data_IF_439972521567
#
_entry.id   IF_439972521567
#
_cell.length_a   1.000
_cell.length_b   1.000
_cell.length_c   1.000
_cell.angle_alpha   90.00
_cell.angle_beta   90.00
_cell.angle_gamma   90.00
#
_symmetry.space_group_name_H-M   'P 1'
#
loop_
_entity.id
_entity.type
_entity.pdbx_description
1 polymer ?
#
# COMPACT_ATOMS: atom_id res chain seq x y z
N UNK A 1 6.56 -31.10 25.19
CA UNK A 1 6.07 -29.84 25.56
C UNK A 1 5.11 -29.14 24.80
N UNK A 2 3.72 -28.52 26.25
CA UNK A 2 2.71 -28.47 25.15
C UNK A 2 3.23 -26.75 24.69
N UNK A 3 2.65 -26.49 23.45
CA UNK A 3 2.67 -25.23 22.98
C UNK A 3 1.69 -23.92 23.51
N UNK A 4 2.06 -23.56 24.53
CA UNK A 4 0.93 -22.49 24.99
C UNK A 4 0.90 -21.27 23.64
N UNK A 5 -0.30 -21.14 23.11
CA UNK A 5 -0.78 -20.21 22.05
C UNK A 5 -1.21 -19.31 22.95
N UNK A 6 -0.01 -18.30 23.05
CA UNK A 6 -0.22 -16.70 23.65
C UNK A 6 -0.74 -16.26 22.53
N UNK A 7 -2.41 -16.10 23.27
CA UNK A 7 -3.36 -15.00 22.36
C UNK A 7 -2.54 -13.85 22.83
N UNK A 8 -1.92 -13.00 21.73
CA UNK A 8 -1.70 -11.83 21.85
C UNK A 8 -3.20 -10.74 22.32
N UNK A 9 -3.33 -10.51 23.41
CA UNK A 9 -4.29 -9.52 23.82
C UNK A 9 -4.02 -8.07 23.09
N UNK A 10 -4.54 -7.80 21.96
CA UNK A 10 -4.40 -6.24 21.36
C UNK A 10 -4.95 -5.52 22.35
N UNK A 11 -4.44 -4.74 23.68
CA UNK A 11 -4.89 -3.91 24.62
C UNK A 11 -4.40 -2.47 23.32
N UNK A 12 -4.81 -2.94 22.24
CA UNK A 12 -4.83 -1.34 21.28
C UNK A 12 -6.49 -0.85 22.37
N UNK A 13 -6.32 -0.20 23.40
CA UNK A 13 -7.76 0.19 23.76
C UNK A 13 -7.87 1.41 22.76
N UNK A 14 -9.15 1.10 22.23
CA UNK A 14 -10.10 2.05 21.42
C UNK A 14 -9.98 3.68 20.81
N UNK A 15 -8.48 3.55 20.62
CA UNK A 15 -8.44 4.64 19.33
C UNK A 15 -8.88 4.23 18.08
N UNK A 16 -10.04 4.23 17.78
CA UNK A 16 -10.62 3.78 16.34
C UNK A 16 -9.86 4.93 15.93
N UNK A 17 -8.85 4.80 15.30
CA UNK A 17 -8.01 5.52 14.14
C UNK A 17 -9.10 5.58 12.58
N UNK A 18 -9.80 6.88 12.91
CA UNK A 18 -10.60 6.93 11.41
C UNK A 18 -9.62 7.19 10.72
N UNK A 19 -8.89 6.22 10.35
CA UNK A 19 -7.88 6.37 8.74
C UNK A 19 -8.73 6.03 7.70
N UNK A 20 -8.63 6.30 6.64
CA UNK A 20 -9.49 5.80 5.62
C UNK A 20 -8.52 4.46 4.83
N UNK A 21 -9.51 3.78 4.46
CA UNK A 21 -8.60 2.18 4.01
C UNK A 21 -8.25 3.11 2.01
N UNK A 22 -7.47 2.62 1.63
CA UNK A 22 -7.00 2.82 0.21
C UNK A 22 -8.16 2.40 -0.51
N UNK A 23 -8.40 3.38 -1.77
CA UNK A 23 -9.31 2.92 -2.65
C UNK A 23 -8.11 1.91 -3.72
N UNK A 24 -8.85 1.14 -4.43
CA UNK A 24 -7.98 -0.35 -5.15
C UNK A 24 -8.34 0.60 -6.40
N UNK A 25 -6.80 -0.21 -6.86
CA UNK A 25 -6.85 -0.12 -8.42
C UNK A 25 -8.30 -0.85 -8.81
N UNK A 26 -8.22 -1.05 -10.02
CA UNK A 26 -9.44 -2.03 -11.06
C UNK A 26 -8.43 -3.42 -11.34
N UNK A 27 -9.28 -4.46 -12.02
CA UNK A 27 -8.79 -5.39 -12.66
C UNK A 27 -9.67 -6.04 -13.40
N UNK A 28 -9.76 -6.11 -14.93
CA UNK A 28 -10.76 -6.94 -15.95
C UNK A 28 -10.24 -8.20 -15.74
N UNK A 29 -11.11 -9.02 -15.84
CA UNK A 29 -10.57 -10.55 -15.90
C UNK A 29 -12.25 -11.16 -16.60
N UNK A 30 -12.19 -11.85 -17.99
CA UNK A 30 -13.18 -12.27 -18.43
C UNK A 30 -14.49 -11.73 -18.87
N UNK A 31 -13.89 -10.49 -19.02
CA UNK A 31 -15.09 -9.13 -18.95
C UNK A 31 -15.77 -8.27 -17.65
N UNK A 32 -15.42 -8.83 -16.28
CA UNK A 32 -15.68 -8.33 -15.33
C UNK A 32 -14.47 -7.83 -14.47
N UNK A 33 -15.32 -6.69 -14.11
CA UNK A 33 -14.37 -5.71 -13.43
C UNK A 33 -14.35 -6.43 -11.88
N UNK A 34 -13.12 -6.25 -11.18
CA UNK A 34 -12.84 -6.27 -9.50
C UNK A 34 -11.77 -5.41 -8.92
N UNK A 35 -11.96 -5.07 -7.63
CA UNK A 35 -10.81 -4.35 -6.84
C UNK A 35 -9.49 -5.73 -6.82
N UNK A 36 -8.23 -4.47 -6.76
CA UNK A 36 -7.15 -4.91 -6.85
C UNK A 36 -6.25 -4.84 -5.54
N UNK A 37 -5.94 -5.27 -5.03
CA UNK A 37 -5.36 -5.06 -3.42
C UNK A 37 -3.84 -4.72 -3.20
N UNK A 38 -3.11 -4.06 -4.85
CA UNK A 38 -1.74 -4.31 -4.85
C UNK A 38 -1.55 -3.02 -6.32
N UNK A 39 -0.52 -2.49 -5.85
CA UNK A 39 0.03 -1.61 -6.82
C UNK A 39 1.01 -1.58 -8.12
N UNK A 40 0.35 -2.17 -9.34
CA UNK A 40 1.34 -2.82 -9.72
C UNK A 40 2.56 -1.76 -10.53
N UNK A 41 1.83 -0.59 -10.57
CA UNK A 41 2.67 0.21 -11.69
C UNK A 41 3.18 1.24 -10.50
N UNK A 42 3.52 1.18 -9.04
CA UNK A 42 4.84 1.49 -8.31
C UNK A 42 6.12 1.19 -9.25
N UNK A 43 6.29 0.42 -9.13
CA UNK A 43 7.78 0.07 -9.56
C UNK A 43 7.86 0.60 -11.24
N UNK A 44 7.10 0.48 -11.87
CA UNK A 44 6.27 1.10 -13.63
C UNK A 44 7.12 3.03 -13.55
N UNK A 45 6.41 3.54 -12.44
CA UNK A 45 6.94 4.64 -12.26
C UNK A 45 8.11 5.08 -12.06
N UNK A 46 8.87 4.13 -10.85
CA UNK A 46 10.21 4.45 -10.67
C UNK A 46 11.02 4.82 -11.52
N UNK A 47 10.40 3.62 -12.65
CA UNK A 47 11.57 3.37 -13.96
C UNK A 47 11.01 4.95 -14.87
N UNK A 48 10.20 5.12 -14.83
CA UNK A 48 9.18 6.25 -15.80
C UNK A 48 8.38 7.38 -15.16
N UNK A 49 9.45 8.03 -14.01
CA UNK A 49 9.12 9.19 -13.47
C UNK A 49 8.14 10.24 -14.52
N UNK A 50 8.58 10.27 -15.69
CA UNK A 50 7.75 11.53 -16.96
C UNK A 50 6.46 11.17 -17.07
N UNK A 51 5.84 9.82 -17.28
CA UNK A 51 4.70 9.25 -16.76
C UNK A 51 3.77 9.22 -15.92
N UNK A 52 4.95 9.38 -14.40
CA UNK A 52 3.59 9.51 -13.21
C UNK A 52 2.72 10.87 -13.70
N UNK A 53 1.44 10.21 -13.13
CA UNK A 53 0.00 11.06 -13.72
C UNK A 53 0.18 12.25 -12.88
N UNK A 54 0.43 12.08 -11.42
CA UNK A 54 0.59 13.31 -10.28
C UNK A 54 1.90 13.69 -10.47
N UNK A 55 3.31 13.19 -10.32
CA UNK A 55 4.79 13.79 -10.31
C UNK A 55 5.39 13.97 -11.76
N UNK A 56 4.59 13.49 -12.72
CA UNK A 56 4.98 13.65 -14.12
C UNK A 56 4.82 15.16 -14.74
N UNK A 57 5.35 15.58 -15.73
CA UNK A 57 5.41 16.81 -16.45
C UNK A 57 4.02 16.87 -17.24
N UNK A 58 3.77 15.86 -17.72
CA UNK A 58 2.63 15.33 -18.85
C UNK A 58 0.95 15.91 -18.45
N UNK A 59 0.86 15.97 -17.40
CA UNK A 59 -0.47 16.06 -16.37
C UNK A 59 -0.33 17.37 -16.43
N UNK A 60 0.91 18.34 -15.55
CA UNK A 60 0.84 19.40 -14.87
C UNK A 60 0.52 20.27 -16.03
N UNK A 61 -0.35 21.73 -15.76
CA UNK A 61 0.35 22.79 -15.96
C UNK A 61 0.76 23.60 -15.44
N UNK A 62 2.11 23.45 -15.79
CA UNK A 62 3.09 24.51 -14.78
C UNK A 62 2.59 26.11 -15.07
N UNK A 63 1.32 26.48 -13.50
CA UNK A 63 1.28 27.70 -13.28
C UNK A 63 1.55 27.97 -12.17
N UNK A 64 2.40 29.47 -12.41
CA UNK A 64 3.09 29.59 -10.90
C UNK A 64 2.76 29.55 -9.81
N UNK A 65 1.19 29.72 -9.63
CA UNK A 65 0.55 29.86 -8.36
C UNK A 65 -0.59 28.18 -8.10
N UNK A 66 0.29 27.71 -6.78
CA UNK A 66 -0.11 26.58 -6.82
C UNK A 66 -0.38 25.61 -7.33
N UNK A 67 0.11 24.17 -7.00
CA UNK A 67 0.33 22.94 -7.07
C UNK A 67 -0.77 21.90 -7.03
N UNK A 68 -1.93 22.33 -7.42
CA UNK A 68 -3.42 21.63 -6.78
C UNK A 68 -2.73 20.10 -7.19
N UNK A 69 -2.44 18.91 -6.30
CA UNK A 69 -2.55 17.91 -6.09
C UNK A 69 -3.80 17.01 -6.09
N UNK A 70 -4.41 16.25 -6.42
CA UNK A 70 -5.67 15.61 -5.87
C UNK A 70 -5.59 14.90 -5.22
N UNK A 71 -5.46 15.12 -4.01
CA UNK A 71 -5.47 14.71 -2.42
C UNK A 71 -6.76 14.04 -1.75
N UNK A 72 -6.72 12.84 -1.32
CA UNK A 72 -7.84 12.27 -1.16
C UNK A 72 -7.36 11.58 0.17
N UNK A 73 -7.64 11.63 1.12
CA UNK A 73 -6.71 10.60 2.77
C UNK A 73 -7.32 8.98 2.24
N UNK A 74 -8.56 8.73 1.39
CA UNK A 74 -8.90 7.21 0.65
C UNK A 74 -7.56 7.08 -0.42
N UNK A 75 -7.20 8.23 -0.60
CA UNK A 75 -6.58 7.73 -2.09
C UNK A 75 -5.07 8.55 -2.17
N UNK A 76 -3.75 7.94 -1.46
CA UNK A 76 -2.55 8.63 -1.00
C UNK A 76 -2.12 8.68 -2.61
N UNK A 77 -2.43 7.75 -3.47
CA UNK A 77 -2.14 7.73 -4.89
C UNK A 77 -1.89 8.44 -5.39
N UNK A 78 -3.64 9.34 -5.45
CA UNK A 78 -3.90 10.30 -6.26
C UNK A 78 -4.43 9.94 -7.69
N UNK A 79 -4.33 8.16 -8.09
CA UNK A 79 -5.39 7.95 -9.28
C UNK A 79 -5.54 7.02 -8.60
N UNK A 80 -6.68 6.06 -10.42
CA UNK A 80 -7.18 4.82 -9.97
C UNK A 80 -6.11 4.17 -10.85
N UNK A 81 -5.85 3.21 -11.36
CA UNK A 81 -5.50 2.34 -12.48
C UNK A 81 -6.46 1.15 -12.89
N UNK A 82 -6.43 0.90 -13.90
CA UNK A 82 -7.43 -0.28 -14.07
C UNK A 82 -6.45 -0.68 -15.09
N UNK A 83 -6.21 -2.34 -14.84
CA UNK A 83 -5.80 -3.57 -15.65
C UNK A 83 -6.75 -4.44 -16.71
N UNK A 84 -6.00 -4.82 -17.46
CA UNK A 84 -7.14 -6.20 -17.70
C UNK A 84 -5.88 -7.46 -18.09
N UNK A 85 -6.50 -8.48 -17.84
CA UNK A 85 -5.99 -9.98 -18.28
C UNK A 85 -6.70 -10.29 -19.06
N UNK A 86 -5.65 -10.45 -20.44
CA UNK A 86 -6.70 -11.16 -21.72
C UNK A 86 -5.35 -12.31 -22.10
N UNK A 87 -5.91 -13.09 -22.45
CA UNK A 87 -4.72 -13.85 -23.09
C UNK A 87 -3.42 -14.57 -22.13
N UNK A 88 -3.91 -14.70 -20.85
CA UNK A 88 -2.88 -14.82 -19.65
C UNK A 88 -1.70 -13.29 -19.89
N UNK A 89 -2.19 -11.91 -20.26
CA UNK A 89 -1.03 -11.12 -20.09
C UNK A 89 -1.72 -9.87 -19.24
N UNK A 90 -0.99 -9.55 -18.69
CA UNK A 90 -1.67 -7.86 -17.33
C UNK A 90 -1.04 -7.19 -18.52
N UNK A 91 -2.51 -6.07 -18.64
CA UNK A 91 -1.82 -4.92 -19.58
C UNK A 91 -2.59 -3.72 -18.25
N UNK A 92 -1.87 -2.78 -18.64
CA UNK A 92 -2.53 -1.36 -18.28
C UNK A 92 -3.69 -0.96 -19.46
N UNK A 93 -5.29 -0.28 -19.05
CA UNK A 93 -5.95 -0.40 -20.10
C UNK A 93 -6.35 0.90 -19.57
N UNK A 94 -6.67 1.63 -18.32
CA UNK A 94 -6.65 2.94 -18.00
C UNK A 94 -5.74 3.14 -16.87
N UNK A 95 -6.21 4.97 -16.78
CA UNK A 95 -5.49 5.66 -15.60
C UNK A 95 -6.34 7.05 -15.65
N UNK A 96 -6.91 7.18 -14.08
CA UNK A 96 -8.18 8.27 -13.48
C UNK A 96 -7.48 8.96 -12.75
N UNK A 97 -7.70 10.23 -12.71
CA UNK A 97 -7.56 11.37 -11.66
C UNK A 97 -8.61 11.49 -11.09
N UNK A 98 -8.97 12.34 -9.60
CA UNK A 98 -9.83 12.80 -9.63
C UNK A 98 -9.94 14.15 -10.28
N UNK A 99 -11.31 15.00 -10.81
CA UNK A 99 -11.34 15.78 -11.96
C UNK A 99 -11.73 17.16 -10.71
N UNK A 100 -10.79 18.19 -10.49
CA UNK A 100 -10.56 18.81 -9.23
C UNK A 100 -11.44 20.53 -9.72
N UNK A 101 -11.67 20.59 -11.30
CA UNK A 101 -12.38 21.62 -11.68
C UNK A 101 -13.94 21.32 -11.65
N UNK A 102 -14.21 20.13 -11.83
CA UNK A 102 -15.74 19.95 -11.75
C UNK A 102 -16.69 20.48 -10.73
N UNK A 103 -15.86 20.62 -9.46
CA UNK A 103 -16.79 20.83 -8.04
C UNK A 103 -17.54 19.53 -7.72
N UNK A 104 -17.14 18.22 -8.30
CA UNK A 104 -17.93 17.18 -7.89
C UNK A 104 -16.71 16.05 -7.50
N UNK A 105 -16.75 14.80 -7.08
CA UNK A 105 -16.36 13.53 -7.26
C UNK A 105 -16.25 13.32 -8.16
N UNK A 106 -15.65 13.73 -9.13
CA UNK A 106 -16.04 12.24 -10.29
C UNK A 106 -14.15 12.34 -11.21
N UNK A 107 -14.13 11.04 -11.34
CA UNK A 107 -12.75 10.81 -11.88
C UNK A 107 -13.01 10.65 -13.72
N UNK A 108 -11.82 11.28 -14.00
CA UNK A 108 -11.51 11.25 -15.60
C UNK A 108 -10.32 10.34 -15.82
N UNK A 109 -10.38 10.06 -17.03
CA UNK A 109 -9.49 9.15 -17.84
C UNK A 109 -8.39 9.86 -18.39
N UNK A 110 -7.03 9.83 -17.80
CA UNK A 110 -5.86 10.38 -18.53
C UNK A 110 -5.02 9.75 -19.21
N UNK A 111 -5.62 8.58 -19.18
CA UNK A 111 -4.36 7.40 -20.14
C UNK A 111 -4.07 7.65 -21.37
N UNK A 112 -5.23 8.74 -22.09
CA UNK A 112 -4.07 8.77 -23.20
C UNK A 112 -3.75 9.95 -23.33
N UNK A 113 -3.88 10.90 -22.77
CA UNK A 113 -3.21 11.73 -22.67
C UNK A 113 -1.48 11.72 -22.00
N UNK A 114 -1.31 10.61 -20.96
CA UNK A 114 -0.25 10.33 -20.68
C UNK A 114 0.75 9.22 -21.85
N UNK A 115 0.23 7.96 -21.88
CA UNK A 115 0.16 7.11 -22.80
C UNK A 115 0.38 7.41 -24.67
N UNK A 116 -1.10 7.99 -24.99
CA UNK A 116 -0.99 8.00 -26.18
C UNK A 116 -1.96 6.84 -26.72
N UNK A 117 -1.88 6.22 -27.79
CA UNK A 117 -1.86 5.09 -28.05
C UNK A 117 -0.80 3.95 -27.94
N UNK A 118 -0.06 3.99 -27.27
CA UNK A 118 1.07 3.23 -27.21
C UNK A 118 0.77 2.41 -25.96
N UNK A 119 0.88 1.02 -25.98
CA UNK A 119 0.97 -0.20 -24.71
C UNK A 119 2.09 0.12 -24.17
N UNK A 120 1.70 0.08 -22.92
CA UNK A 120 2.46 0.47 -21.72
C UNK A 120 3.21 -1.15 -21.45
N UNK A 121 4.23 -1.29 -21.45
CA UNK A 121 5.04 -2.46 -20.76
C UNK A 121 5.18 -1.96 -19.87
N UNK A 122 4.58 -2.80 -18.96
CA UNK A 122 4.41 -2.75 -17.23
C UNK A 122 5.85 -3.76 -16.79
N UNK A 123 6.19 -4.75 -17.57
CA UNK A 123 7.46 -5.73 -16.81
C UNK A 123 7.19 -6.16 -15.65
N UNK A 124 5.75 -5.82 -15.08
CA UNK A 124 5.70 -6.73 -13.74
C UNK A 124 5.85 -7.98 -13.21
N UNK A 125 6.29 -8.07 -12.07
CA UNK A 125 6.59 -9.07 -11.69
C UNK A 125 6.45 -9.63 -9.77
N UNK A 126 4.90 -10.40 -9.92
CA UNK A 126 4.55 -10.26 -8.71
C UNK A 126 3.24 -10.70 -8.27
N UNK A 127 2.98 -10.72 -7.09
CA UNK A 127 1.22 -11.95 -7.15
C UNK A 127 0.39 -10.55 -6.89
N UNK A 128 -0.64 -10.67 -7.78
CA UNK A 128 -2.10 -10.04 -7.96
C UNK A 128 -2.62 -10.45 -6.68
N UNK A 129 -3.48 -9.79 -5.93
CA UNK A 129 -4.32 -9.92 -4.74
C UNK A 129 -5.93 -9.37 -5.32
N UNK A 130 -6.87 -10.19 -5.81
CA UNK A 130 -8.00 -9.73 -6.22
C UNK A 130 -9.49 -9.97 -5.44
N UNK A 131 -9.71 -9.84 -4.53
CA UNK A 131 -10.81 -10.08 -3.65
C UNK A 131 -12.38 -10.45 -4.79
N UNK A 132 -12.78 -11.76 -4.54
CA UNK A 132 -13.75 -11.99 -5.20
C UNK A 132 -15.17 -12.14 -4.38
N UNK A 133 -14.90 -12.04 -3.16
CA UNK A 133 -15.87 -12.48 -2.13
C UNK A 133 -16.23 -11.31 -1.46
N UNK A 134 -16.99 -11.65 -0.28
CA UNK A 134 -17.55 -10.47 0.90
C UNK A 134 -16.74 -10.18 1.59
N UNK A 135 -17.23 -8.48 1.77
CA UNK A 135 -15.93 -8.09 2.78
C UNK A 135 -16.85 -7.92 4.23
N UNK A 136 -15.78 -9.05 4.85
CA UNK A 136 -15.92 -9.38 6.10
C UNK A 136 -15.41 -7.99 7.25
N UNK A 137 -14.20 -7.46 6.88
CA UNK A 137 -14.02 -6.63 7.98
C UNK A 137 -12.86 -6.07 7.39
N UNK A 138 -13.00 -4.37 8.02
CA UNK A 138 -12.12 -3.13 7.17
C UNK A 138 -11.27 -2.58 8.12
N UNK A 139 -9.92 -2.68 8.38
CA UNK A 139 -9.50 -1.90 8.75
C UNK A 139 -9.35 -0.57 8.36
N UNK A 140 -9.15 0.55 8.62
CA UNK A 140 -9.39 1.51 8.23
C UNK A 140 -7.80 2.13 7.55
N UNK A 141 -6.75 1.11 7.01
CA UNK A 141 -5.56 1.69 7.10
C UNK A 141 -5.56 0.70 5.67
N UNK A 142 -4.42 1.11 4.81
CA UNK A 142 -3.93 0.48 3.17
C UNK A 142 -5.25 0.04 2.87
N UNK A 143 -4.74 -1.32 2.19
CA UNK A 143 -5.83 -2.17 1.99
C UNK A 143 -5.56 -3.21 2.88
N UNK A 144 -5.82 -3.02 4.22
CA UNK A 144 -6.54 -3.93 5.11
C UNK A 144 -7.77 -3.97 5.33
N UNK A 145 -8.54 -5.07 4.04
CA UNK A 145 -9.71 -5.68 4.04
C UNK A 145 -9.67 -6.36 3.68
N UNK A 146 -10.26 -7.17 4.71
CA UNK A 146 -10.74 -8.74 4.94
C UNK A 146 -11.63 -9.40 4.16
N UNK A 147 -12.12 -10.25 3.07
CA UNK A 147 -12.97 -10.67 2.35
C UNK A 147 -12.92 -12.58 2.91
N UNK A 148 -14.24 -12.85 2.08
CA UNK A 148 -14.30 -14.12 2.63
C UNK A 148 -13.53 -14.98 1.33
N UNK A 149 -13.63 -14.72 0.30
CA UNK A 149 -12.72 -15.09 -1.18
C UNK A 149 -11.45 -14.07 -1.72
N UNK A 150 -10.38 -15.13 -2.09
CA UNK A 150 -9.66 -14.20 -2.99
C UNK A 150 -8.89 -14.99 -4.37
N UNK A 151 -8.96 -14.44 -5.17
CA UNK A 151 -8.02 -15.07 -6.32
C UNK A 151 -6.69 -13.89 -6.57
N UNK A 152 -5.42 -14.96 -6.14
CA UNK A 152 -4.32 -14.77 -6.46
C UNK A 152 -3.73 -15.14 -7.54
N UNK A 153 -2.78 -14.13 -8.62
CA UNK A 153 -2.52 -14.23 -9.48
C UNK A 153 -0.89 -14.03 -9.71
N UNK A 154 -0.02 -15.05 -9.44
CA UNK A 154 1.65 -14.84 -9.90
C UNK A 154 1.60 -14.30 -11.28
N UNK A 155 1.98 -12.96 -11.38
CA UNK A 155 2.87 -12.81 -12.82
C UNK A 155 4.49 -12.67 -13.40
N UNK A 156 4.80 -13.23 -13.73
CA UNK A 156 5.72 -13.02 -14.43
C UNK A 156 6.23 -12.30 -15.85
N UNK A 157 7.28 -10.71 -15.44
CA UNK A 157 7.09 -10.11 -16.86
C UNK A 157 6.09 -10.00 -17.59
N UNK A 158 4.72 -9.52 -16.99
CA UNK A 158 2.95 -9.06 -17.71
C UNK A 158 2.64 -10.64 -17.88
N UNK A 159 3.13 -11.68 -17.81
CA UNK A 159 2.74 -13.35 -18.01
C UNK A 159 2.43 -13.42 -16.82
N UNK A 160 0.79 -13.77 -16.77
CA UNK A 160 0.26 -14.99 -15.64
C UNK A 160 0.97 -16.47 -15.72
N UNK A 161 1.59 -16.78 -15.01
CA UNK A 161 2.26 -17.90 -14.84
C UNK A 161 1.77 -18.99 -13.66
N UNK A 162 0.46 -18.93 -12.92
CA UNK A 162 0.01 -19.23 -11.97
C UNK A 162 -1.34 -18.71 -11.17
N UNK A 163 -2.29 -19.24 -11.10
CA UNK A 163 -3.29 -18.81 -10.63
C UNK A 163 -4.02 -19.65 -9.04
N UNK A 164 -4.68 -19.08 -8.02
CA UNK A 164 -5.40 -19.83 -7.16
C UNK A 164 -6.05 -18.98 -6.26
N UNK A 165 -7.74 -19.58 -6.44
CA UNK A 165 -8.56 -19.08 -5.30
C UNK A 165 -8.33 -19.73 -3.99
N UNK A 166 -8.67 -18.66 -3.24
CA UNK A 166 -8.17 -18.95 -1.59
C UNK A 166 -9.25 -18.65 -0.99
N UNK A 167 -9.80 -19.58 0.56
CA UNK A 167 -10.87 -18.83 1.53
C UNK A 167 -9.78 -17.97 2.10
N UNK A 168 -10.61 -17.09 2.79
CA UNK A 168 -9.96 -16.23 4.46
C UNK A 168 -9.26 -16.60 4.97
N UNK A 169 -8.97 -17.76 5.42
CA UNK A 169 -8.07 -18.61 6.34
C UNK A 169 -6.49 -18.76 5.53
N UNK A 170 -7.00 -19.63 4.38
CA UNK A 170 -5.59 -19.65 2.92
C UNK A 170 -5.35 -18.21 2.74
N UNK A 171 -5.92 -17.25 2.45
CA UNK A 171 -5.90 -16.00 2.26
C UNK A 171 -4.46 -15.80 3.57
N UNK A 172 -4.93 -15.41 4.81
CA UNK A 172 -4.56 -15.11 5.98
C UNK A 172 -3.22 -15.71 5.96
N UNK A 173 -3.02 -17.09 6.07
CA UNK A 173 -1.68 -18.06 5.89
C UNK A 173 -0.74 -17.46 4.95
N UNK A 174 -1.46 -17.57 3.57
CA UNK A 174 -0.83 -17.18 2.60
C UNK A 174 0.30 -15.05 2.88
N UNK A 175 -0.36 -14.74 3.17
CA UNK A 175 0.02 -13.02 3.99
C UNK A 175 0.98 -13.20 5.14
N UNK A 176 1.00 -14.42 6.14
CA UNK A 176 2.07 -14.99 6.97
C UNK A 176 3.33 -15.06 6.98
N UNK A 177 3.29 -15.92 4.84
CA UNK A 177 4.10 -16.93 4.77
C UNK A 177 4.76 -16.23 3.75
N UNK A 178 4.28 -15.03 2.73
CA UNK A 178 4.86 -14.23 2.42
C UNK A 178 5.31 -12.97 2.91
N UNK A 179 4.98 -12.78 4.04
CA UNK A 179 5.90 -11.97 5.13
C UNK A 179 7.03 -12.87 5.24
N UNK A 180 7.07 -13.64 6.07
CA UNK A 180 8.31 -14.39 6.61
C UNK A 180 9.41 -14.54 4.96
N UNK A 181 8.59 -15.13 4.28
CA UNK A 181 9.47 -14.74 2.85
C UNK A 181 10.64 -13.25 2.78
N UNK A 182 9.38 -11.95 2.86
CA UNK A 182 9.84 -10.51 2.86
C UNK A 182 11.07 -10.76 3.73
N UNK A 183 11.24 -10.89 5.13
CA UNK A 183 12.06 -10.93 5.84
C UNK A 183 13.22 -11.23 5.72
N UNK A 184 13.62 -12.28 4.76
CA UNK A 184 15.08 -11.84 3.94
C UNK A 184 15.24 -11.70 2.53
N UNK A 185 14.95 -10.28 2.34
CA UNK A 185 15.09 -9.59 0.87
C UNK A 185 15.83 -8.26 2.13
N UNK A 186 16.33 -7.33 0.78
CA UNK A 186 17.34 -6.64 1.04
C UNK A 186 16.44 -5.32 1.37
N UNK A 187 14.93 -5.37 0.65
CA UNK A 187 13.96 -4.36 0.48
C UNK A 187 13.65 -4.34 2.50
N UNK A 188 13.31 -5.57 2.76
CA UNK A 188 13.25 -5.78 4.39
C UNK A 188 14.29 -4.83 5.22
N UNK A 189 15.62 -5.18 4.92
CA UNK A 189 16.76 -5.00 5.96
C UNK A 189 16.60 -3.47 5.79
N UNK A 190 16.25 -2.68 4.61
CA UNK A 190 16.20 -1.37 4.27
C UNK A 190 15.13 -1.00 4.48
N UNK A 191 14.02 -1.40 4.84
CA UNK A 191 12.73 -0.86 5.75
C UNK A 191 12.95 -0.45 7.07
N UNK A 192 13.76 -1.54 8.06
CA UNK A 192 13.83 -1.78 8.71
C UNK A 192 15.05 -1.11 9.78
N UNK A 193 15.99 -0.04 8.87
CA UNK A 193 16.53 0.90 8.92
C UNK A 193 15.91 2.12 8.87
N UNK A 194 15.46 2.22 8.02
CA UNK A 194 13.92 3.61 7.58
C UNK A 194 13.39 3.80 8.68
N UNK A 195 12.34 2.48 9.60
CA UNK A 195 11.96 2.96 10.38
C UNK A 195 12.40 3.37 11.71
N UNK A 196 13.95 2.50 11.82
CA UNK A 196 14.55 2.96 12.98
C UNK A 196 15.43 4.53 13.11
N UNK A 197 15.13 4.97 11.52
CA UNK A 197 15.94 6.19 11.99
C UNK A 197 14.68 7.53 12.00
N UNK A 198 13.54 7.39 10.93
CA UNK A 198 12.11 8.02 11.62
C UNK A 198 12.23 8.24 13.00
N UNK A 199 11.69 6.80 13.93
CA UNK A 199 11.90 7.17 15.33
C UNK A 199 13.09 7.88 15.80
N UNK A 200 14.24 7.65 15.42
CA UNK A 200 15.14 8.51 16.17
C UNK A 200 14.83 10.35 15.66
N UNK A 201 14.54 10.42 14.73
CA UNK A 201 14.12 11.44 14.08
C UNK A 201 12.94 12.09 14.92
N UNK A 202 12.01 11.34 14.92
CA UNK A 202 10.71 11.83 16.01
C UNK A 202 11.34 11.50 17.41
N UNK A 203 12.13 10.87 17.88
CA UNK A 203 12.76 11.01 19.20
C UNK A 203 13.69 12.70 19.40
N UNK A 204 14.40 13.30 18.57
CA UNK A 204 14.95 14.57 18.09
C UNK A 204 13.69 15.52 18.13
N UNK A 205 12.61 15.35 17.48
CA UNK A 205 12.16 16.32 17.24
C UNK A 205 11.09 16.78 18.62
N UNK A 206 10.79 15.42 19.20
CA UNK A 206 9.41 15.52 20.34
C UNK A 206 10.21 15.85 21.36
N UNK A 207 11.42 15.38 22.18
CA UNK A 207 12.03 15.55 22.87
C UNK A 207 12.62 17.57 22.82
N UNK A 208 12.79 18.03 21.50
CA UNK A 208 13.10 19.26 21.25
C UNK A 208 12.88 20.05 22.34
N UNK A 209 14.15 21.39 22.93
CA UNK A 209 13.10 22.07 23.56
C UNK A 209 12.17 23.46 23.01
N UNK A 210 12.10 23.11 21.86
CA UNK A 210 10.74 23.79 20.84
C UNK A 210 9.29 23.15 21.50
N UNK A 211 9.91 21.97 21.50
CA UNK A 211 8.26 20.65 21.68
C UNK A 211 7.46 20.58 23.08
N UNK A 212 8.84 20.55 23.80
CA UNK A 212 8.73 20.08 25.01
C UNK A 212 8.40 21.61 26.17
N UNK A 213 8.21 22.73 25.35
CA UNK A 213 8.43 24.16 25.75
C UNK A 213 6.79 24.30 26.23
N UNK A 214 6.50 24.13 27.53
CA UNK A 214 5.38 24.41 28.69
C UNK A 214 4.95 23.02 29.00
N UNK A 215 5.84 22.29 28.65
CA UNK A 215 5.66 21.05 29.13
C UNK A 215 5.87 21.07 30.64
N UNK A 216 5.30 20.15 32.09
CA UNK A 216 5.78 20.15 32.71
C UNK A 216 6.89 19.21 33.12
N UNK A 217 7.52 18.90 33.88
CA UNK A 217 8.63 17.79 34.21
C UNK A 217 8.06 16.33 34.41
N UNK A 218 7.03 16.07 34.80
CA UNK A 218 6.52 15.11 34.68
C UNK A 218 6.48 14.48 33.33
N UNK A 219 5.86 15.17 33.02
CA UNK A 219 5.17 14.76 31.11
C UNK A 219 6.67 15.05 30.30
N UNK A 220 7.98 15.98 30.30
CA UNK A 220 8.71 15.55 29.69
C UNK A 220 9.80 14.02 30.24
N UNK A 221 9.29 13.59 31.15
CA UNK A 221 10.50 12.55 31.89
C UNK A 221 9.42 11.66 31.04
N UNK A 222 7.47 11.03 31.75
CA UNK A 222 7.27 10.37 30.51
C UNK A 222 7.74 10.10 28.94
N UNK A 223 7.65 11.29 28.38
CA UNK A 223 8.07 10.83 26.71
C UNK A 223 9.31 11.01 26.94
N UNK A 224 10.37 11.05 27.64
CA UNK A 224 11.95 10.42 27.42
C UNK A 224 11.44 8.73 27.68
N UNK A 225 10.87 8.47 28.49
CA UNK A 225 10.29 7.16 29.24
C UNK A 225 9.94 6.33 27.79
N UNK A 226 9.00 6.84 26.74
CA UNK A 226 8.52 6.25 25.49
C UNK A 226 9.85 6.22 24.91
N UNK A 227 10.84 7.06 24.83
CA UNK A 227 11.80 6.82 23.90
C UNK A 227 13.48 6.67 24.30
N UNK A 228 13.08 5.53 25.28
CA UNK A 228 13.93 4.98 26.27
C UNK A 228 15.16 4.13 25.21
N UNK A 229 13.83 3.22 25.14
CA UNK A 229 14.55 1.80 24.08
C UNK A 229 14.25 1.85 22.75
N UNK A 230 14.84 1.70 21.57
CA UNK A 230 14.41 1.67 20.21
C UNK A 230 13.32 0.72 19.79
N UNK A 231 12.02 1.15 19.07
CA UNK A 231 11.31 -0.13 18.96
C UNK A 231 11.86 -2.09 18.74
N UNK A 232 11.36 -2.45 19.48
CA UNK A 232 11.80 -4.48 19.43
C UNK A 232 11.78 -4.77 17.37
N UNK A 233 12.45 -5.97 17.49
CA UNK A 233 11.95 -5.98 16.48
C UNK A 233 10.96 -6.68 15.91
N UNK A 234 10.17 -7.31 17.15
CA UNK A 234 8.57 -7.98 17.11
C UNK A 234 7.81 -6.61 16.69
N UNK A 235 8.19 -5.57 17.40
CA UNK A 235 7.06 -4.13 17.09
C UNK A 235 7.21 -3.54 15.88
N UNK A 236 8.62 -3.86 14.99
CA UNK A 236 9.10 -3.15 13.54
C UNK A 236 8.43 -4.22 12.51
N UNK A 237 8.46 -5.34 13.19
CA UNK A 237 7.67 -6.96 12.18
C UNK A 237 6.29 -6.65 12.10
N UNK A 238 5.24 -5.92 12.87
CA UNK A 238 3.95 -6.41 13.15
C UNK A 238 3.87 -4.13 12.61
N UNK A 239 4.23 -3.66 12.75
CA UNK A 239 4.52 -2.71 11.91
C UNK A 239 4.39 -3.12 10.19
N UNK A 240 5.43 -3.84 9.85
CA UNK A 240 6.21 -3.41 8.29
C UNK A 240 4.88 -4.64 8.12
N UNK A 241 4.35 -5.60 8.46
CA UNK A 241 3.39 -6.82 8.31
C UNK A 241 2.13 -6.36 7.86
N UNK A 242 1.77 -4.75 8.62
CA UNK A 242 0.11 -4.07 8.45
C UNK A 242 0.59 -3.23 7.26
N UNK A 243 1.76 -2.42 7.15
CA UNK A 243 2.08 -1.38 6.06
C UNK A 243 2.65 -2.01 4.75
N UNK A 244 3.20 -2.59 4.56
CA UNK A 244 3.87 -3.36 3.36
C UNK A 244 3.16 -4.24 3.15
N UNK A 245 2.67 -4.26 1.33
CA UNK A 245 2.66 -5.00 0.39
C UNK A 245 3.64 -5.45 -0.51
N UNK A 246 4.43 -6.78 0.41
CA UNK A 246 5.27 -7.35 -0.07
C UNK A 246 5.39 -8.50 -1.89
N UNK A 247 4.06 -7.71 -2.65
CA UNK A 247 3.56 -8.16 -3.70
C UNK A 247 5.23 -8.79 -4.61
N UNK A 248 5.55 -8.46 -4.84
CA UNK A 248 7.11 -8.67 -5.63
C UNK A 248 7.60 -9.98 -4.95
N UNK A 249 7.48 -10.33 -3.80
CA UNK A 249 7.84 -11.74 -2.97
C UNK A 249 6.75 -12.83 -3.68
N UNK A 250 7.18 -13.39 -4.88
CA UNK A 250 6.87 -14.32 -4.86
C UNK A 250 7.33 -15.83 -3.88
N UNK A 251 6.06 -16.42 -3.57
CA UNK A 251 5.99 -17.73 -2.71
C UNK A 251 5.18 -18.43 -3.50
N UNK A 252 5.44 -19.66 -2.74
CA UNK A 252 4.69 -20.89 -3.36
C UNK A 252 3.10 -20.74 -2.68
N UNK A 253 2.43 -21.03 -3.13
CA UNK A 253 0.80 -20.93 -2.22
C UNK A 253 -0.12 -22.24 -2.93
#
# INVERSE_FOLDING_TARGET
MKFKLFLILFTFSIIKILGTGQQPDKIIINNKEYDLLNNPLDAYFEKHPDDHPIYGPKIRKKTEKELMIPFSTSNYRGYIATFKIENNTLSLVDLKLLDLDSGKDRYISVFKKIFGDRKVDLNYSGILVIPTGELLESAHFGYSYLYDKYHLMTIQRDAVIKEKELNKDEFIRFKVDQFKAYKNTEEYKTEVKNHLKSWNGDKKFELSRKNTRGMSKKEIAQLKKEYEFPPSEEHINNFLFVLINPDFVIIDY
#
